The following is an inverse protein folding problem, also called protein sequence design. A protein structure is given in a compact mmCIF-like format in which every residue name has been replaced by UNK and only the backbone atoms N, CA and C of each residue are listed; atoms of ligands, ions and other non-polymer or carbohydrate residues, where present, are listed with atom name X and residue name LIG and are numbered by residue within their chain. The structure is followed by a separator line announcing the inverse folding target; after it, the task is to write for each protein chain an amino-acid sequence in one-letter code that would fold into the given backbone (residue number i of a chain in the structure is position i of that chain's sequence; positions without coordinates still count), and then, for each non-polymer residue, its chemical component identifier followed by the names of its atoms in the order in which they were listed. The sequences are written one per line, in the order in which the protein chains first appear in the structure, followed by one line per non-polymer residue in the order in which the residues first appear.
data_IF_897774400658
#
_entry.id   IF_897774400658
#
_cell.length_a   1.000
_cell.length_b   1.000
_cell.length_c   1.000
_cell.angle_alpha   90.00
_cell.angle_beta   90.00
_cell.angle_gamma   90.00
#
_symmetry.space_group_name_H-M   'P 1'
#
loop_
_entity.id
_entity.type
_entity.pdbx_description
1 polymer ?
#
# COMPACT_ATOMS: atom_id res chain seq x y z
N UNK A 1 -6.51 -8.58 5.59
CA UNK A 1 -5.57 -8.33 5.15
C UNK A 1 -5.70 -6.62 4.64
N UNK A 2 -5.52 -5.82 5.82
CA UNK A 2 -5.94 -4.35 5.75
C UNK A 2 -4.29 -3.86 5.86
N UNK A 3 -3.81 -3.93 6.94
CA UNK A 3 -3.11 -3.33 7.84
C UNK A 3 -3.00 -4.71 9.07
N UNK A 4 -1.04 -4.81 9.46
CA UNK A 4 -0.56 -5.71 10.28
C UNK A 4 0.20 -5.01 10.65
N UNK A 5 0.27 -5.44 12.49
CA UNK A 5 1.55 -5.06 13.04
C UNK A 5 2.18 -6.08 13.55
N UNK A 6 3.49 -5.40 13.73
CA UNK A 6 4.56 -6.73 14.25
C UNK A 6 5.75 -5.66 15.19
N UNK A 7 5.30 -6.62 16.86
CA UNK A 7 6.21 -5.84 17.72
C UNK A 7 7.54 -6.89 17.85
N UNK A 8 8.56 -6.28 18.02
CA UNK A 8 9.98 -7.00 17.63
C UNK A 8 11.30 -6.18 17.79
N UNK A 9 11.90 -6.90 19.08
CA UNK A 9 13.42 -6.57 18.94
C UNK A 9 13.96 -7.20 17.80
N UNK A 10 14.48 -8.18 17.02
CA UNK A 10 14.79 -8.20 16.14
C UNK A 10 14.39 -8.06 14.65
N UNK A 11 15.38 -7.08 14.00
CA UNK A 11 15.08 -6.42 12.92
C UNK A 11 15.15 -7.59 11.42
N UNK A 12 15.70 -8.53 11.96
CA UNK A 12 15.55 -9.64 10.65
C UNK A 12 14.02 -10.34 10.64
N UNK A 13 13.31 -10.56 12.25
CA UNK A 13 12.36 -10.97 11.98
C UNK A 13 10.97 -10.08 11.95
N UNK A 14 11.36 -8.55 11.88
CA UNK A 14 10.37 -7.71 11.41
C UNK A 14 10.59 -7.68 9.86
N UNK A 15 11.68 -7.51 9.04
CA UNK A 15 11.55 -7.89 7.74
C UNK A 15 10.29 -8.83 7.10
N UNK A 16 10.97 -10.10 7.96
CA UNK A 16 10.66 -11.24 7.57
C UNK A 16 8.99 -11.61 7.14
N UNK A 17 8.58 -10.85 8.53
CA UNK A 17 7.02 -10.83 8.12
C UNK A 17 6.62 -9.99 7.21
N UNK A 18 7.21 -8.82 6.99
CA UNK A 18 6.63 -7.81 6.31
C UNK A 18 6.97 -8.44 4.65
N UNK A 19 7.50 -9.51 4.53
CA UNK A 19 8.14 -9.82 3.25
C UNK A 19 6.48 -11.61 2.84
N UNK A 20 6.21 -12.28 4.13
CA UNK A 20 5.35 -12.99 4.37
C UNK A 20 3.99 -12.68 4.33
N UNK A 21 3.88 -12.01 5.01
CA UNK A 21 2.31 -11.29 5.49
C UNK A 21 1.67 -10.23 4.54
N UNK A 22 0.44 -11.56 3.88
CA UNK A 22 -0.24 -11.11 2.69
C UNK A 22 -1.39 -9.97 3.25
N UNK A 23 -0.77 -8.43 3.95
CA UNK A 23 -1.46 -7.56 4.17
C UNK A 23 -1.14 -6.43 3.06
N UNK A 24 -1.96 -5.34 2.91
CA UNK A 24 -1.64 -4.37 2.22
C UNK A 24 -1.02 -2.97 2.68
N UNK A 25 -0.16 -3.56 4.46
CA UNK A 25 0.84 -2.44 4.81
C UNK A 25 0.80 -3.46 6.21
N UNK A 26 2.41 -3.23 6.16
CA UNK A 26 2.54 -4.35 7.38
C UNK A 26 3.81 -3.33 8.55
N UNK A 27 3.33 -2.93 9.36
CA UNK A 27 4.05 -1.68 10.47
C UNK A 27 4.85 -2.53 11.61
N UNK A 28 6.43 -2.31 11.47
CA UNK A 28 7.30 -2.99 12.60
C UNK A 28 7.39 -1.94 13.41
N UNK A 29 6.95 -2.41 14.48
CA UNK A 29 7.14 -2.11 16.19
C UNK A 29 6.17 -0.37 16.02
N UNK A 30 4.93 -0.58 15.16
CA UNK A 30 4.39 0.27 15.25
C UNK A 30 2.33 -0.36 15.28
N UNK A 31 1.53 0.91 15.94
CA UNK A 31 -0.06 -0.10 16.06
C UNK A 31 -0.57 0.02 14.47
N UNK A 32 -1.31 -1.23 14.02
CA UNK A 32 -1.46 -1.35 12.52
C UNK A 32 -2.75 -0.39 12.53
N UNK A 33 -3.13 0.53 13.45
CA UNK A 33 -4.20 1.88 13.33
C UNK A 33 -3.51 3.04 13.13
N UNK A 34 -1.96 2.77 13.04
CA UNK A 34 -1.45 4.03 12.55
C UNK A 34 -1.67 4.19 11.00
N UNK A 35 -1.97 5.45 10.68
CA UNK A 35 -2.34 6.04 8.82
C UNK A 35 -1.57 7.15 9.03
N UNK A 36 -0.67 7.10 8.16
CA UNK A 36 -0.25 9.00 7.58
C UNK A 36 -1.08 8.80 6.38
N UNK A 37 -1.19 10.38 6.35
CA UNK A 37 -2.32 10.44 5.07
C UNK A 37 -1.86 10.69 3.67
N UNK A 38 -0.82 10.81 3.60
CA UNK A 38 0.37 10.68 2.28
C UNK A 38 0.61 9.33 1.59
N UNK A 39 0.36 8.29 2.75
CA UNK A 39 1.20 6.66 2.58
C UNK A 39 -0.28 6.20 1.56
N UNK A 40 0.54 4.82 0.79
CA UNK A 40 -0.28 4.12 -0.11
C UNK A 40 -1.55 3.63 1.24
N UNK A 41 -3.00 3.76 1.20
CA UNK A 41 -3.63 2.79 2.11
C UNK A 41 -4.49 1.88 1.23
N UNK A 42 -4.47 0.85 1.71
CA UNK A 42 -5.68 -0.20 0.82
C UNK A 42 -5.22 -1.55 1.60
N UNK A 43 -6.17 -2.59 1.11
CA UNK A 43 -6.28 -3.89 1.82
C UNK A 43 -5.56 -5.04 0.44
N UNK A 44 -5.54 -6.08 0.88
CA UNK A 44 -6.29 -7.03 -0.39
C UNK A 44 -6.90 -8.49 0.19
N UNK A 45 -7.44 -9.15 -0.49
CA UNK A 45 -8.16 -9.95 -0.35
C UNK A 45 -9.96 -9.92 -0.04
N UNK A 46 -10.74 -10.02 1.02
CA UNK A 46 -11.93 -9.19 0.87
C UNK A 46 -11.69 -7.96 1.57
N UNK A 47 -10.45 -7.56 1.63
CA UNK A 47 -10.17 -6.16 2.53
C UNK A 47 -9.91 -4.95 1.51
N UNK A 48 -10.30 -5.65 0.09
CA UNK A 48 -10.02 -4.45 -1.11
C UNK A 48 -9.04 -5.04 -1.97
N UNK A 49 -8.91 -3.71 -3.01
CA UNK A 49 -7.97 -4.20 -4.14
C UNK A 49 -7.55 -2.89 -4.76
N UNK A 50 -7.76 -2.22 -3.97
CA UNK A 50 -7.19 -0.69 -4.78
C UNK A 50 -6.16 0.72 -3.43
N UNK A 51 -5.65 1.38 -3.84
CA UNK A 51 -5.24 2.50 -3.03
C UNK A 51 -5.61 3.64 -2.74
N UNK A 52 -5.65 3.84 -2.00
CA UNK A 52 -6.15 5.30 -1.61
C UNK A 52 -5.13 6.30 -0.63
N UNK A 53 -5.01 7.15 -0.55
CA UNK A 53 -3.67 8.24 -0.35
C UNK A 53 -3.66 9.31 -1.46
N UNK A 54 -3.16 10.55 -1.19
CA UNK A 54 -3.51 11.41 -2.37
C UNK A 54 -3.11 11.45 -3.87
N UNK A 55 -1.66 10.78 -3.70
CA UNK A 55 -1.39 10.38 -5.00
C UNK A 55 -1.85 9.20 -5.52
N UNK A 56 -2.26 8.38 -4.86
CA UNK A 56 -2.70 6.92 -5.07
C UNK A 56 -4.22 7.17 -5.56
N UNK A 57 -5.28 7.92 -5.12
CA UNK A 57 -6.20 8.18 -5.30
C UNK A 57 -6.33 8.87 -6.65
N UNK A 58 -5.46 9.49 -6.79
CA UNK A 58 -5.53 10.22 -8.36
C UNK A 58 -5.46 9.45 -9.28
N UNK A 59 -4.19 8.14 -9.31
CA UNK A 59 -4.39 7.32 -10.23
C UNK A 59 -5.41 6.47 -10.32
N UNK A 60 -6.02 5.99 -9.21
CA UNK A 60 -6.77 5.20 -8.84
C UNK A 60 -8.63 6.04 -9.99
N UNK A 61 -8.35 6.99 -9.24
CA UNK A 61 -9.92 7.90 -9.97
C UNK A 61 -9.63 8.96 -11.74
N UNK A 62 -8.14 8.37 -12.09
CA UNK A 62 -7.95 8.33 -13.23
C UNK A 62 -7.50 7.79 -14.45
N UNK A 63 -7.68 8.64 -15.94
CA UNK A 63 -7.44 6.83 -16.91
C UNK A 63 -6.25 7.49 -17.99
N UNK A 64 -5.19 6.80 -18.24
CA UNK A 64 -3.98 7.14 -19.24
C UNK A 64 -4.72 7.09 -20.45
N UNK A 65 -4.30 7.94 -21.06
CA UNK A 65 -4.86 8.64 -22.73
C UNK A 65 -3.40 8.74 -23.65
N UNK A 66 -3.18 7.36 -24.73
CA UNK A 66 -2.07 7.23 -25.39
C UNK A 66 -2.34 8.33 -26.22
N UNK A 67 -1.74 9.50 -26.72
CA UNK A 67 -2.10 10.09 -28.27
C UNK A 67 -0.91 10.73 -28.76
N UNK A 68 -0.91 9.54 -30.32
CA UNK A 68 -0.13 9.89 -31.20
C UNK A 68 -0.20 10.78 -32.09
N UNK A 69 0.54 11.71 -32.78
CA UNK A 69 0.99 12.33 -33.86
C UNK A 69 1.45 12.27 -35.05
N UNK A 70 1.32 12.07 -36.22
CA UNK A 70 2.31 11.64 -37.52
C UNK A 70 1.85 13.12 -38.04
N UNK A 71 3.03 13.60 -38.45
CA UNK A 71 3.20 14.60 -39.35
C UNK A 71 3.39 14.08 -40.52
N UNK A 72 2.78 14.89 -41.84
CA UNK A 72 3.26 14.82 -43.32
C UNK A 72 4.75 15.17 -43.61
#
# INVERSE_FOLDING_TARGET
GLQAGVFTRDMGNGLKAAETLEFGGVLINEVPTFRADQQPYGGVKDSGNTREGPAYSIIEMTEERFITLQGG
#
